data_IF_806166483998
#
_entry.id   IF_806166483998
#
_cell.length_a   1.000
_cell.length_b   1.000
_cell.length_c   1.000
_cell.angle_alpha   90.00
_cell.angle_beta   90.00
_cell.angle_gamma   90.00
#
_symmetry.space_group_name_H-M   'P 1'
#
loop_
_entity.id
_entity.type
_entity.pdbx_description
1 polymer ?
#
# COMPACT_ATOMS: atom_id res chain seq x y z
N UNK A 1 10.50 4.61 15.01
CA UNK A 1 9.05 5.02 15.12
C UNK A 1 8.52 4.56 14.46
N UNK A 2 7.07 3.85 14.95
CA UNK A 2 5.76 2.85 14.08
C UNK A 2 5.38 4.07 13.11
N UNK A 3 5.34 3.43 11.69
CA UNK A 3 5.13 4.34 10.43
C UNK A 3 3.94 4.19 10.44
N UNK A 4 3.04 4.66 9.96
CA UNK A 4 1.50 5.47 9.52
C UNK A 4 0.75 4.66 9.80
N UNK A 5 0.36 3.52 8.92
CA UNK A 5 0.06 2.06 9.09
C UNK A 5 -0.06 1.65 10.12
N UNK A 6 1.51 1.62 10.75
CA UNK A 6 1.18 0.49 11.91
C UNK A 6 0.38 1.65 13.20
N UNK A 7 0.15 2.92 13.25
CA UNK A 7 -0.02 3.82 14.12
C UNK A 7 -1.85 3.50 14.12
N UNK A 8 -2.32 4.10 12.27
CA UNK A 8 -3.50 3.73 12.32
C UNK A 8 -4.16 2.06 12.56
N UNK A 9 -3.37 0.97 12.70
CA UNK A 9 -3.70 -0.29 13.34
C UNK A 9 -3.82 -0.32 14.50
N UNK A 10 -3.32 0.72 15.74
CA UNK A 10 -2.75 0.43 16.85
C UNK A 10 -4.24 0.94 17.18
N UNK A 11 -4.51 2.48 16.42
CA UNK A 11 -5.68 3.49 16.79
C UNK A 11 -6.58 2.58 16.47
N UNK A 12 -6.91 1.75 15.49
CA UNK A 12 -8.11 0.79 15.06
C UNK A 12 -8.72 -0.26 16.52
N UNK A 13 -7.15 -0.67 16.62
CA UNK A 13 -7.88 -1.96 17.79
C UNK A 13 -7.89 -1.52 19.04
N UNK A 14 -7.43 -0.28 19.60
CA UNK A 14 -8.04 0.45 20.22
C UNK A 14 -9.34 0.80 20.36
N UNK A 15 -10.20 1.04 19.37
CA UNK A 15 -11.47 1.41 19.75
C UNK A 15 -12.26 0.43 18.96
N UNK A 16 -11.54 -1.19 19.52
CA UNK A 16 -12.58 -2.70 19.05
C UNK A 16 -13.08 -3.12 20.06
N UNK A 17 -14.44 -3.38 20.42
CA UNK A 17 -14.43 -4.50 21.22
C UNK A 17 -14.64 -5.35 21.16
N UNK A 18 -14.49 -5.91 20.25
CA UNK A 18 -13.88 -7.25 19.67
C UNK A 18 -12.81 -7.69 19.16
N UNK A 19 -11.75 -8.64 19.73
CA UNK A 19 -10.35 -8.85 18.65
C UNK A 19 -10.86 -9.50 17.40
N UNK A 20 -9.89 -8.45 16.05
CA UNK A 20 -10.03 -8.86 15.10
C UNK A 20 -9.70 -9.72 14.70
N UNK A 21 -10.23 -11.46 14.10
CA UNK A 21 -9.63 -12.79 14.00
C UNK A 21 -9.48 -12.95 12.49
N UNK A 22 -8.36 -12.84 12.11
CA UNK A 22 -8.20 -13.03 10.67
C UNK A 22 -8.37 -14.42 10.88
N UNK A 23 -8.01 -15.26 9.51
CA UNK A 23 -7.56 -16.56 8.93
C UNK A 23 -6.09 -16.63 9.80
N UNK A 24 -6.01 -18.18 10.31
CA UNK A 24 -4.89 -18.07 10.95
C UNK A 24 -4.63 -17.39 12.32
N UNK A 25 -5.39 -16.66 13.21
CA UNK A 25 -5.43 -16.14 14.30
C UNK A 25 -4.39 -16.60 15.66
N UNK A 26 -4.83 -17.73 15.33
CA UNK A 26 -4.06 -18.74 16.55
C UNK A 26 -2.40 -18.90 15.86
N UNK A 27 -1.56 -18.62 15.06
CA UNK A 27 -0.31 -17.52 14.65
C UNK A 27 0.07 -16.91 15.41
N UNK A 28 0.98 -17.18 16.39
CA UNK A 28 1.79 -16.28 17.42
C UNK A 28 2.65 -15.41 15.86
N UNK A 29 2.08 -13.44 16.16
CA UNK A 29 2.83 -12.88 14.91
C UNK A 29 4.05 -11.85 15.50
N UNK A 30 4.94 -11.47 14.57
CA UNK A 30 5.66 -10.58 14.91
C UNK A 30 5.12 -8.81 14.80
N UNK A 31 4.81 -8.11 15.93
CA UNK A 31 4.34 -6.96 16.04
C UNK A 31 4.20 -6.06 15.16
N UNK A 32 5.63 -6.42 14.65
CA UNK A 32 6.04 -5.18 13.62
C UNK A 32 5.54 -5.89 11.96
N UNK A 33 6.41 -6.86 11.62
CA UNK A 33 5.88 -7.30 10.43
C UNK A 33 4.84 -7.54 10.59
N UNK A 34 4.35 -8.29 11.41
CA UNK A 34 3.07 -9.39 11.72
C UNK A 34 3.09 -10.44 10.74
N UNK A 35 3.97 -11.07 10.02
CA UNK A 35 4.05 -12.08 9.81
C UNK A 35 4.04 -12.99 11.14
N UNK A 36 4.28 -14.71 10.62
CA UNK A 36 4.71 -15.61 11.91
C UNK A 36 5.94 -15.49 12.42
N UNK A 37 6.25 -15.61 13.45
CA UNK A 37 7.52 -15.36 13.97
C UNK A 37 8.34 -16.32 13.32
N UNK A 38 8.39 -17.33 13.03
CA UNK A 38 9.12 -18.66 12.40
C UNK A 38 9.21 -17.62 11.08
N UNK A 39 8.72 -16.76 10.77
CA UNK A 39 8.75 -16.08 8.65
C UNK A 39 8.78 -14.80 9.02
N UNK A 40 9.58 -14.00 10.49
CA UNK A 40 9.57 -12.69 10.86
C UNK A 40 10.64 -12.13 9.61
N UNK A 41 10.23 -11.05 8.87
CA UNK A 41 10.95 -10.77 7.60
C UNK A 41 11.68 -9.30 8.49
N UNK A 42 11.79 -8.86 9.44
CA UNK A 42 11.87 -7.27 9.79
C UNK A 42 13.26 -7.15 9.64
N UNK A 43 14.74 -8.09 9.36
CA UNK A 43 15.74 -8.02 8.98
C UNK A 43 16.15 -7.82 7.43
N UNK A 44 14.58 -7.67 6.70
CA UNK A 44 15.08 -7.71 5.06
C UNK A 44 14.02 -6.60 4.65
N UNK A 45 13.85 -5.32 5.66
CA UNK A 45 13.24 -4.03 5.51
C UNK A 45 14.12 -3.48 4.72
N UNK A 46 14.07 -3.01 3.54
CA UNK A 46 14.53 -1.74 2.49
C UNK A 46 14.51 -0.58 3.09
N UNK A 47 15.61 0.03 3.21
CA UNK A 47 16.09 1.59 3.39
C UNK A 47 16.60 2.32 2.18
N UNK A 48 15.46 2.96 1.83
CA UNK A 48 15.59 3.35 0.52
C UNK A 48 14.96 4.70 0.56
N UNK A 49 15.38 6.13 -0.37
CA UNK A 49 14.94 7.51 -0.54
C UNK A 49 13.88 7.36 -1.53
N UNK A 50 12.40 7.80 -1.45
CA UNK A 50 11.89 8.41 -2.81
C UNK A 50 11.28 9.41 -2.59
N UNK A 51 11.06 10.61 -3.85
CA UNK A 51 10.84 11.53 -3.47
C UNK A 51 9.18 11.73 -3.96
N UNK A 52 8.39 10.84 -3.97
CA UNK A 52 7.22 10.50 -3.69
C UNK A 52 6.64 10.48 -2.81
N UNK A 53 5.54 10.78 -2.37
CA UNK A 53 4.79 10.50 -0.75
C UNK A 53 3.39 9.45 -1.12
N UNK A 54 3.44 8.71 -0.25
CA UNK A 54 1.95 8.27 -0.44
C UNK A 54 0.74 7.83 0.46
N UNK A 55 -0.20 8.44 0.25
CA UNK A 55 -1.94 8.53 1.17
C UNK A 55 -2.44 7.08 1.31
N UNK A 56 -2.64 6.53 1.94
CA UNK A 56 -3.10 5.67 2.17
C UNK A 56 -4.69 5.58 2.31
N UNK A 57 -5.55 5.59 1.99
CA UNK A 57 -6.92 5.52 2.31
C UNK A 57 -7.72 4.53 2.85
N UNK A 58 -7.71 3.56 3.71
CA UNK A 58 -7.91 2.01 3.82
C UNK A 58 -9.16 2.39 4.86
N UNK A 59 -10.06 1.08 4.00
CA UNK A 59 -11.09 0.87 4.44
C UNK A 59 -11.12 0.32 5.92
N UNK A 60 -11.80 -0.19 6.47
CA UNK A 60 -12.20 -0.27 7.70
C UNK A 60 -10.99 -1.53 8.73
N UNK A 61 -11.21 -2.43 7.82
CA UNK A 61 -10.26 -3.37 8.61
C UNK A 61 -9.20 -4.19 7.45
N UNK A 62 -8.64 -3.05 6.72
CA UNK A 62 -7.86 -3.60 6.04
C UNK A 62 -6.28 -3.24 6.56
N UNK A 63 -6.45 -2.11 7.64
CA UNK A 63 -5.28 -2.43 8.44
C UNK A 63 -4.79 -3.33 9.19
N UNK A 64 -5.38 -4.11 9.65
CA UNK A 64 -6.02 -5.14 10.81
C UNK A 64 -5.48 -6.20 9.76
N UNK A 65 -5.51 -6.81 8.49
CA UNK A 65 -5.14 -7.91 8.06
C UNK A 65 -3.69 -8.07 7.94
N UNK A 66 -3.19 -9.59 8.21
CA UNK A 66 -1.83 -9.08 8.23
C UNK A 66 -1.03 -9.34 6.99
N UNK A 67 -2.23 -9.84 5.53
CA UNK A 67 -1.90 -9.89 4.20
C UNK A 67 -2.13 -8.44 3.39
N UNK A 68 -2.34 -7.54 4.38
CA UNK A 68 -2.68 -6.38 3.77
C UNK A 68 -1.14 -5.99 3.18
N UNK A 69 -0.77 -5.54 2.12
CA UNK A 69 0.39 -4.76 1.65
C UNK A 69 0.72 -3.47 1.45
N UNK A 70 -0.54 -2.62 1.99
CA UNK A 70 -0.27 -1.00 2.08
C UNK A 70 0.94 -1.00 3.84
N UNK A 71 0.93 -2.03 4.51
CA UNK A 71 2.29 -2.09 4.86
C UNK A 71 3.07 -2.16 4.64
N UNK A 72 3.48 -2.87 3.68
CA UNK A 72 4.82 -2.48 2.89
C UNK A 72 5.64 -1.53 2.22
N UNK A 73 4.65 -0.62 1.70
CA UNK A 73 4.51 0.87 1.03
C UNK A 73 5.06 1.58 2.27
N UNK A 74 4.50 1.56 3.49
CA UNK A 74 4.68 2.74 4.99
C UNK A 74 5.89 1.90 5.27
N UNK A 75 6.56 0.35 4.81
CA UNK A 75 7.72 0.24 5.40
C UNK A 75 9.15 0.65 4.54
N UNK A 76 8.84 1.02 3.14
CA UNK A 76 9.85 1.28 2.29
C UNK A 76 9.56 2.95 1.65
N UNK A 77 8.53 3.88 1.58
CA UNK A 77 8.53 5.01 1.18
C UNK A 77 8.11 5.56 2.40
N UNK A 78 9.29 6.59 3.43
CA UNK A 78 9.00 7.33 4.46
C UNK A 78 8.05 8.17 4.42
N UNK A 79 7.68 8.84 3.38
CA UNK A 79 6.81 9.69 3.57
C UNK A 79 5.49 9.30 3.03
N UNK A 80 5.10 8.26 4.00
CA UNK A 80 3.78 7.43 3.81
C UNK A 80 2.70 7.95 4.79
N UNK A 81 1.61 8.67 4.59
CA UNK A 81 0.49 8.67 5.91
C UNK A 81 -0.78 7.84 5.52
N UNK A 82 -1.59 7.64 6.24
CA UNK A 82 -2.68 6.44 6.26
C UNK A 82 -3.64 6.81 7.11
N UNK A 83 -4.75 7.02 6.50
CA UNK A 83 -5.97 7.14 7.53
C UNK A 83 -6.80 6.21 7.24
N UNK A 84 -7.86 5.55 8.32
CA UNK A 84 -8.99 5.23 7.86
C UNK A 84 -10.32 5.99 7.53
N UNK A 85 -10.66 5.05 6.17
CA UNK A 85 -11.84 5.64 5.92
C UNK A 85 -13.31 5.66 6.01
N UNK A 86 -14.10 6.38 6.18
CA UNK A 86 -15.40 6.15 6.99
C UNK A 86 -16.29 7.31 6.12
N UNK A 87 -17.45 7.10 5.49
CA UNK A 87 -18.06 7.73 4.85
C UNK A 87 -18.93 8.54 5.36
N UNK A 88 -18.68 8.89 6.56
CA UNK A 88 -19.63 9.57 7.08
C UNK A 88 -18.88 11.05 8.02
N UNK A 89 -17.56 10.77 7.82
CA UNK A 89 -16.52 11.77 8.41
C UNK A 89 -15.41 11.54 7.48
N UNK A 90 -14.31 12.83 7.68
CA UNK A 90 -13.06 12.95 7.28
C UNK A 90 -11.84 13.42 8.49
N UNK A 91 -11.03 12.98 8.73
CA UNK A 91 -9.83 13.11 9.55
C UNK A 91 -9.16 14.14 9.23
N UNK A 92 -9.25 15.50 9.92
CA UNK A 92 -8.91 16.93 9.36
C UNK A 92 -7.69 16.58 8.72
N UNK A 93 -6.51 16.01 9.34
CA UNK A 93 -5.38 15.53 8.59
C UNK A 93 -5.47 15.09 7.09
N UNK A 94 -6.14 14.52 6.72
CA UNK A 94 -6.62 14.31 5.18
C UNK A 94 -6.74 15.20 4.51
N UNK A 95 -7.79 16.58 4.60
CA UNK A 95 -7.77 17.41 3.81
C UNK A 95 -6.52 18.43 3.78
N UNK A 96 -5.89 18.56 5.01
CA UNK A 96 -4.70 18.86 4.93
C UNK A 96 -3.73 18.88 4.08
N UNK A 97 -3.40 17.55 4.61
CA UNK A 97 -1.93 16.86 3.63
C UNK A 97 -2.70 16.91 2.56
N UNK A 98 -3.85 17.08 1.85
CA UNK A 98 -3.82 17.05 0.20
C UNK A 98 -3.81 18.25 -0.34
N UNK A 99 -3.87 19.62 0.65
CA UNK A 99 -4.03 20.71 -0.02
C UNK A 99 -2.68 21.73 0.60
N UNK A 100 -2.02 20.44 1.16
CA UNK A 100 -0.28 21.02 1.32
C UNK A 100 0.69 21.20 0.06
N UNK A 101 0.80 22.65 0.14
CA UNK A 101 1.43 23.41 -1.08
C UNK A 101 2.88 22.19 -1.81
N UNK A 102 3.32 21.39 -1.03
CA UNK A 102 4.48 20.60 -1.18
C UNK A 102 4.20 19.73 -2.03
N UNK A 103 2.59 19.20 -1.82
CA UNK A 103 2.57 17.86 -3.03
C UNK A 103 1.67 18.29 -4.14
N UNK A 104 1.84 17.43 -4.71
CA UNK A 104 0.63 17.19 -6.16
C UNK A 104 0.03 15.70 -6.05
N UNK A 105 -0.84 16.14 -5.74
CA UNK A 105 -1.68 15.35 -5.15
C UNK A 105 -2.15 14.52 -6.47
N UNK A 106 -2.39 13.18 -6.72
CA UNK A 106 -2.97 11.96 -7.96
C UNK A 106 -3.62 10.94 -7.30
N UNK A 107 -5.23 11.35 -7.17
CA UNK A 107 -6.29 9.89 -7.00
C UNK A 107 -5.60 8.69 -8.22
N UNK A 108 -4.86 7.45 -7.35
CA UNK A 108 -4.74 6.36 -8.44
C UNK A 108 -5.88 5.34 -8.01
N UNK A 109 -6.52 5.15 -9.52
CA UNK A 109 -7.84 4.82 -9.66
C UNK A 109 -8.01 4.56 -11.40
N UNK A 110 -8.96 3.17 -11.79
CA UNK A 110 -9.02 3.21 -13.06
C UNK A 110 -10.07 4.40 -13.54
N UNK A 111 -9.42 5.11 -14.78
CA UNK A 111 -9.84 6.19 -15.53
C UNK A 111 -11.41 6.19 -16.04
N UNK A 112 -11.88 4.98 -16.10
CA UNK A 112 -13.40 4.56 -16.59
C UNK A 112 -14.63 4.72 -15.85
N UNK A 113 -13.95 5.15 -14.49
CA UNK A 113 -14.78 5.63 -12.97
C UNK A 113 -14.92 7.37 -12.94
N UNK A 114 -13.77 8.07 -13.45
CA UNK A 114 -13.84 8.72 -13.33
C UNK A 114 -14.43 10.02 -14.50
N UNK A 115 -14.25 11.62 -14.38
CA UNK A 115 -15.10 12.44 -15.35
C UNK A 115 -13.55 12.88 -16.37
N UNK A 116 -13.72 12.09 -17.65
CA UNK A 116 -12.60 12.32 -18.72
C UNK A 116 -11.56 13.31 -18.41
N UNK A 117 -12.28 14.88 -18.30
CA UNK A 117 -11.21 15.66 -17.78
C UNK A 117 -10.23 15.78 -16.75
N UNK A 118 -10.44 14.82 -15.51
CA UNK A 118 -9.46 14.56 -14.42
C UNK A 118 -8.96 13.31 -14.46
N UNK A 119 -9.15 12.74 -15.58
CA UNK A 119 -8.04 11.32 -15.86
C UNK A 119 -6.39 11.84 -16.78
N UNK A 120 -5.66 11.22 -16.36
CA UNK A 120 -4.36 11.87 -16.19
C UNK A 120 -3.83 10.31 -16.30
N UNK A 121 -2.48 9.94 -17.35
CA UNK A 121 -1.73 8.86 -17.51
C UNK A 121 -0.52 8.82 -17.44
N UNK A 122 0.04 9.77 -16.76
CA UNK A 122 1.29 10.65 -16.51
C UNK A 122 1.00 11.15 -15.07
N UNK A 123 2.91 11.39 -14.73
CA UNK A 123 3.31 12.39 -13.16
C UNK A 123 3.84 13.43 -14.22
N UNK A 124 2.81 14.64 -13.97
CA UNK A 124 3.89 15.78 -14.40
C UNK A 124 4.35 16.10 -12.87
N UNK A 125 5.89 16.34 -13.68
CA UNK A 125 6.57 17.70 -12.26
C UNK A 125 6.68 19.06 -12.60
N UNK A 126 5.70 19.78 -11.16
CA UNK A 126 5.45 20.46 -11.26
C UNK A 126 6.46 21.44 -10.38
N UNK A 127 7.23 22.31 -10.67
CA UNK A 127 8.46 22.79 -9.68
C UNK A 127 7.89 23.40 -8.54
N UNK A 128 9.02 22.95 -7.76
CA UNK A 128 9.00 22.77 -6.11
C UNK A 128 7.94 21.82 -5.63
N UNK A 129 7.34 21.08 -6.29
CA UNK A 129 5.98 19.99 -6.05
C UNK A 129 6.87 18.22 -5.94
N UNK A 130 6.69 17.60 -5.06
CA UNK A 130 6.37 16.41 -5.13
C UNK A 130 5.17 15.36 -5.31
N UNK A 131 4.94 14.21 -6.33
CA UNK A 131 4.24 13.37 -6.13
C UNK A 131 3.81 13.08 -5.07
N UNK A 132 2.63 13.03 -4.81
CA UNK A 132 1.60 12.19 -3.70
C UNK A 132 0.92 11.23 -4.38
N UNK A 133 0.63 10.17 -4.27
CA UNK A 133 -0.22 8.98 -4.43
C UNK A 133 -0.96 8.45 -3.80
N UNK A 134 -2.61 9.19 -3.78
CA UNK A 134 -3.52 8.72 -2.81
C UNK A 134 -4.25 7.30 -3.36
N UNK A 135 -3.87 6.44 -2.62
CA UNK A 135 -4.35 4.70 -2.79
C UNK A 135 -5.72 4.86 -2.29
N UNK A 136 -6.64 3.93 -2.71
CA UNK A 136 -7.92 3.37 -1.43
C UNK A 136 -7.43 1.76 -1.65
N UNK A 137 -7.01 1.28 0.02
CA UNK A 137 -6.57 0.30 0.34
C UNK A 137 -7.78 0.06 1.05
N UNK A 138 -8.65 -1.22 -0.49
CA UNK A 138 -9.97 -1.94 0.34
C UNK A 138 -9.70 -2.89 -0.94
N UNK A 139 -11.09 -4.05 -0.57
CA UNK A 139 -11.60 -4.58 -1.84
C UNK A 139 -12.10 -4.15 -3.00
N UNK A 140 -11.91 -4.60 -3.77
CA UNK A 140 -12.43 -3.88 -5.23
C UNK A 140 -13.90 -3.06 -5.44
N UNK A 141 -14.70 -3.83 -4.53
CA UNK A 141 -16.16 -3.56 -4.57
C UNK A 141 -16.53 -2.25 -3.08
N UNK A 142 -15.30 -2.29 -2.63
CA UNK A 142 -15.20 -1.19 -1.36
C UNK A 142 -14.31 -0.08 -1.74
N UNK A 143 -13.12 -0.53 -2.56
CA UNK A 143 -12.46 0.78 -3.18
C UNK A 143 -13.47 1.29 -4.31
N UNK A 144 -14.26 1.04 -5.21
CA UNK A 144 -15.42 2.04 -5.82
C UNK A 144 -16.37 2.16 -4.99
N UNK A 145 -16.75 1.84 -3.98
CA UNK A 145 -17.47 2.70 -2.98
C UNK A 145 -16.86 3.92 -2.02
N UNK A 146 -15.74 3.65 -1.68
CA UNK A 146 -14.89 4.85 -1.41
C UNK A 146 -14.82 5.62 -2.43
N UNK A 147 -14.03 5.46 -3.38
CA UNK A 147 -14.11 6.75 -4.51
C UNK A 147 -15.65 7.03 -4.99
N UNK A 148 -16.39 6.95 -4.99
CA UNK A 148 -17.95 7.66 -4.99
C UNK A 148 -18.35 7.78 -3.86
N UNK A 149 -18.20 7.79 -3.16
CA UNK A 149 -18.10 8.48 -1.74
C UNK A 149 -16.94 9.46 -0.88
N UNK A 150 -16.32 9.75 -1.53
CA UNK A 150 -15.36 10.49 -1.09
C UNK A 150 -15.05 12.06 -1.74
N UNK A 151 -16.71 12.83 -1.54
CA UNK A 151 -16.27 14.09 -2.62
C UNK A 151 -14.95 15.17 -1.80
N UNK A 152 -14.40 14.98 -1.52
CA UNK A 152 -12.84 15.39 -0.85
C UNK A 152 -11.75 15.01 -1.90
N UNK A 153 -12.63 13.78 -2.58
CA UNK A 153 -11.25 13.99 -3.77
C UNK A 153 -11.85 14.00 -5.04
N UNK A 154 -12.76 15.11 -5.24
CA UNK A 154 -13.47 14.99 -6.57
C UNK A 154 -12.55 16.18 -7.23
N UNK A 155 -11.87 17.01 -6.88
CA UNK A 155 -10.89 17.98 -7.47
C UNK A 155 -10.15 17.38 -7.71
N UNK A 156 -9.35 16.28 -7.69
CA UNK A 156 -8.08 15.77 -7.98
C UNK A 156 -8.07 15.00 -9.23
N UNK A 157 -6.58 15.09 -10.08
CA UNK A 157 -6.36 14.32 -11.15
C UNK A 157 -6.45 13.15 -10.61
N UNK A 158 -7.30 12.34 -11.79
CA UNK A 158 -7.14 10.64 -11.49
C UNK A 158 -6.32 10.28 -12.33
N UNK A 159 -5.26 9.35 -11.54
CA UNK A 159 -4.03 8.59 -12.69
C UNK A 159 -4.32 7.21 -12.73
N UNK A 160 -4.63 6.98 -14.11
CA UNK A 160 -4.77 5.16 -14.45
C UNK A 160 -3.81 4.46 -14.72
N UNK A 161 -3.34 3.68 -14.17
CA UNK A 161 -2.85 2.96 -14.44
C UNK A 161 -2.94 1.54 -15.29
N UNK A 162 -2.39 1.63 -16.30
CA UNK A 162 -2.26 -0.05 -17.28
C UNK A 162 -1.47 -0.86 -17.08
N UNK A 163 -1.56 -1.26 -16.25
CA UNK A 163 -0.27 -2.57 -15.68
C UNK A 163 -0.35 -3.61 -17.13
N UNK A 164 0.90 -3.68 -17.60
CA UNK A 164 0.67 -4.86 -18.69
C UNK A 164 0.59 -6.34 -18.08
N UNK A 165 1.35 -5.97 -16.48
CA UNK A 165 1.61 -7.26 -16.15
C UNK A 165 0.32 -7.84 -15.10
N UNK A 166 0.20 -9.23 -14.63
CA UNK A 166 -0.14 -9.66 -13.99
C UNK A 166 0.16 -9.54 -12.80
N UNK A 167 -0.83 -9.57 -12.14
CA UNK A 167 -0.61 -9.54 -10.32
C UNK A 167 0.38 -10.29 -9.35
N UNK A 168 1.43 -9.82 -8.99
CA UNK A 168 2.27 -10.65 -8.82
C UNK A 168 2.26 -11.42 -6.86
N UNK A 169 1.51 -10.49 -6.51
CA UNK A 169 0.66 -11.00 -5.36
C UNK A 169 -0.43 -12.32 -5.14
N UNK A 170 0.46 -13.49 -4.59
CA UNK A 170 -0.33 -15.10 -5.03
C UNK A 170 -1.05 -14.66 -4.42
N UNK A 171 -1.62 -13.87 -2.99
CA UNK A 171 -1.78 -14.59 -2.12
C UNK A 171 -3.67 -13.69 -1.89
N UNK A 172 -3.77 -12.93 -3.10
CA UNK A 172 -5.46 -12.79 -3.32
C UNK A 172 -5.76 -13.37 -4.13
N UNK A 173 -6.68 -13.70 -4.09
CA UNK A 173 -7.72 -14.45 -4.99
C UNK A 173 -8.49 -13.53 -5.98
N UNK A 174 -8.10 -13.12 -7.08
CA UNK A 174 -9.23 -12.33 -7.83
C UNK A 174 -10.07 -12.82 -9.18
N UNK A 175 -11.02 -12.81 -9.27
CA UNK A 175 -11.97 -13.02 -10.17
C UNK A 175 -11.55 -12.25 -11.87
N UNK A 176 -10.34 -11.47 -11.55
CA UNK A 176 -9.66 -11.02 -12.75
C UNK A 176 -8.47 -10.58 -12.74
N UNK A 177 -7.67 -11.46 -13.71
CA UNK A 177 -5.91 -11.40 -14.11
C UNK A 177 -5.29 -9.98 -13.75
N UNK A 178 -5.84 -8.70 -14.25
CA UNK A 178 -5.58 -7.69 -14.31
C UNK A 178 -5.54 -6.86 -12.69
N UNK A 179 -6.16 -7.47 -12.17
CA UNK A 179 -6.14 -6.71 -10.27
C UNK A 179 -4.62 -6.91 -9.79
N UNK A 180 -4.45 -5.64 -9.41
CA UNK A 180 -3.08 -5.47 -9.07
C UNK A 180 -3.25 -5.43 -7.23
N UNK A 181 -2.42 -5.85 -6.25
CA UNK A 181 -2.17 -5.61 -5.20
C UNK A 181 -1.88 -4.04 -4.96
N UNK A 182 -2.00 -3.38 -3.36
CA UNK A 182 -1.74 -1.78 -3.52
C UNK A 182 -0.57 -1.47 -3.28
N UNK A 183 0.13 -2.51 -3.12
CA UNK A 183 2.01 -2.48 -3.26
C UNK A 183 2.09 -2.64 -4.65
N UNK A 184 1.40 -3.26 -5.42
CA UNK A 184 2.15 -3.21 -6.95
C UNK A 184 1.66 -1.91 -8.19
N UNK A 185 0.34 -1.36 -7.02
CA UNK A 185 -0.13 -0.28 -7.75
C UNK A 185 0.84 0.90 -7.31
N UNK A 186 1.21 0.71 -5.84
CA UNK A 186 2.49 1.84 -5.46
C UNK A 186 3.62 1.68 -6.15
N UNK A 187 4.39 0.56 -6.61
CA UNK A 187 5.35 0.71 -6.97
C UNK A 187 5.41 0.85 -8.64
N UNK A 188 4.34 0.64 -9.54
CA UNK A 188 3.94 1.32 -10.87
C UNK A 188 4.00 3.16 -10.56
N UNK A 189 3.04 3.64 -9.47
CA UNK A 189 3.39 4.86 -9.42
C UNK A 189 4.85 5.31 -9.32
N UNK A 190 5.92 4.92 -8.15
CA UNK A 190 7.03 5.12 -8.44
C UNK A 190 7.81 5.28 -9.42
N UNK A 191 7.76 4.36 -10.20
CA UNK A 191 8.34 3.97 -11.59
C UNK A 191 7.71 5.27 -12.67
N UNK A 192 6.23 5.48 -11.98
CA UNK A 192 6.36 6.68 -13.56
C UNK A 192 6.33 8.09 -12.71
N UNK A 193 6.36 8.42 -11.28
CA UNK A 193 7.53 9.25 -11.06
C UNK A 193 8.71 9.23 -10.97
N UNK A 194 9.31 8.33 -11.67
CA UNK A 194 10.98 8.31 -11.79
C UNK A 194 12.06 7.81 -10.15
N UNK A 195 10.50 7.52 -9.37
CA UNK A 195 11.66 7.05 -8.16
C UNK A 195 11.55 5.25 -8.38
N UNK A 196 12.66 5.03 -9.36
CA UNK A 196 12.42 3.86 -9.71
C UNK A 196 13.66 2.64 -8.89
N UNK A 197 14.41 3.41 -8.22
CA UNK A 197 14.87 2.67 -7.03
C UNK A 197 14.15 2.10 -6.07
N UNK A 198 13.06 3.29 -5.27
CA UNK A 198 11.96 3.14 -4.72
C UNK A 198 11.04 1.81 -4.76
N UNK A 199 10.46 1.51 -5.98
CA UNK A 199 9.82 0.75 -7.25
C UNK A 199 10.56 -0.43 -7.33
N UNK A 200 11.66 -0.59 -7.40
CA UNK A 200 12.54 -1.64 -7.53
C UNK A 200 12.30 -2.30 -6.15
N UNK A 201 12.97 -1.53 -5.36
CA UNK A 201 13.36 -2.09 -3.60
C UNK A 201 11.46 -2.53 -3.26
N UNK A 202 10.45 -1.60 -3.55
CA UNK A 202 9.16 -2.37 -3.07
C UNK A 202 8.99 -4.02 -3.38
N UNK A 203 8.92 -3.84 -4.96
CA UNK A 203 8.69 -5.01 -5.48
C UNK A 203 9.54 -6.12 -5.30
N UNK A 204 10.64 -6.28 -4.84
CA UNK A 204 11.64 -7.16 -4.09
C UNK A 204 11.22 -7.56 -3.30
N UNK A 205 10.76 -6.81 -1.78
CA UNK A 205 10.16 -6.60 -0.80
C UNK A 205 9.06 -7.32 -0.59
N UNK A 206 8.01 -6.92 -1.91
CA UNK A 206 6.70 -8.01 -1.70
C UNK A 206 6.78 -9.27 -1.90
N UNK A 207 8.24 -9.46 -3.45
CA UNK A 207 8.32 -11.14 -3.57
C UNK A 207 8.75 -11.69 -2.22
N UNK A 208 9.67 -11.21 -1.28
CA UNK A 208 10.06 -11.76 -0.27
C UNK A 208 9.15 -11.94 0.88
N UNK A 209 8.14 -10.77 0.78
CA UNK A 209 6.85 -10.66 2.16
C UNK A 209 6.11 -12.26 1.44
N UNK A 210 5.69 -12.37 0.32
CA UNK A 210 4.67 -13.12 -0.10
C UNK A 210 5.35 -14.48 -0.10
N UNK A 211 6.31 -15.15 -0.14
CA UNK A 211 7.22 -16.43 0.06
C UNK A 211 7.11 -16.30 1.52
N UNK A 212 7.46 -15.51 2.59
CA UNK A 212 7.17 -15.84 3.85
C UNK A 212 6.12 -15.88 4.41
N UNK A 213 5.27 -15.22 3.89
CA UNK A 213 3.54 -15.32 4.27
C UNK A 213 3.25 -16.39 3.26
N UNK A 214 3.42 -17.13 2.15
CA UNK A 214 2.84 -18.73 2.09
C UNK A 214 3.66 -19.74 2.78
N UNK A 215 5.11 -19.65 2.78
CA UNK A 215 5.43 -20.67 3.66
C UNK A 215 4.65 -20.90 4.88
N UNK A 216 4.85 -19.58 6.03
CA UNK A 216 4.09 -19.75 7.02
C UNK A 216 2.62 -20.41 7.23
N UNK A 217 2.22 -20.53 5.90
CA UNK A 217 0.78 -21.22 5.46
C UNK A 217 0.88 -22.62 5.64
N UNK A 218 1.62 -22.82 5.15
CA UNK A 218 2.22 -24.06 4.46
C UNK A 218 3.57 -25.33 5.69
N UNK A 219 3.26 -24.74 6.56
CA UNK A 219 5.00 -24.58 7.51
C UNK A 219 5.98 -25.31 6.80
N UNK A 220 6.60 -24.56 5.94
CA UNK A 220 7.68 -24.35 5.05
C UNK A 220 8.86 -23.79 5.52
N UNK A 221 10.18 -24.26 5.23
CA UNK A 221 11.25 -23.05 5.90
C UNK A 221 11.25 -22.84 4.59
N UNK A 222 12.10 -21.32 4.86
CA UNK A 222 12.68 -20.08 3.45
C UNK A 222 13.73 -20.68 3.46
N UNK A 223 14.40 -20.69 2.60
CA UNK A 223 15.44 -20.34 1.95
C UNK A 223 16.20 -19.20 2.10
N UNK A 224 17.20 -18.61 3.02
CA UNK A 224 17.27 -17.28 3.04
C UNK A 224 18.67 -16.63 1.89
N UNK A 225 18.92 -17.39 1.68
CA UNK A 225 19.87 -17.38 0.68
C UNK A 225 19.37 -17.86 -1.35
N UNK A 226 17.94 -17.61 -1.30
CA UNK A 226 17.64 -17.35 -2.27
C UNK A 226 17.92 -16.38 -3.28
N UNK A 227 17.48 -16.41 -4.66
CA UNK A 227 17.89 -15.41 -5.36
C UNK A 227 16.73 -14.14 -4.99
N UNK A 228 15.43 -14.08 -4.27
CA UNK A 228 14.51 -13.45 -4.09
C UNK A 228 15.01 -12.63 -2.67
N UNK A 229 15.76 -13.27 -2.41
CA UNK A 229 16.83 -12.51 -0.93
C UNK A 229 17.45 -11.95 -1.18
N UNK A 230 18.28 -12.60 -2.08
CA UNK A 230 19.81 -11.86 -2.86
C UNK A 230 19.39 -10.52 -3.41
N UNK A 231 18.14 -10.64 -4.26
CA UNK A 231 18.02 -9.50 -4.94
C UNK A 231 17.37 -8.19 -3.92
N UNK A 232 16.73 -8.98 -2.83
CA UNK A 232 16.65 -7.83 -1.95
C UNK A 232 17.18 -7.14 -0.87
N UNK A 233 18.26 -7.71 -1.13
CA UNK A 233 19.88 -7.59 -0.19
C UNK A 233 19.85 -5.78 -0.76
N UNK A 234 19.95 -5.95 -1.99
CA UNK A 234 20.65 -4.75 -2.59
C UNK A 234 19.96 -3.61 -2.32
N UNK A 235 19.01 -3.83 -1.31
CA UNK A 235 17.96 -2.26 -0.74
C UNK A 235 17.93 -2.38 0.68
N UNK A 236 18.90 -2.92 1.33
CA UNK A 236 18.69 -3.15 2.94
C UNK A 236 20.19 -1.66 3.42
#
# INVERSE_FOLDING_TARGET
>A
MSHAVARLRAARIARSEKPFLARGSKAVRCQRCRLALSHCLCAWRPQVEAMSGMCLLMHDVEALKPSNTGWLIADVVADTSAFGWLRTAVEPALPALLSDPQWQPYLVFPGEYAEPERVVSEVQHAPGKRPLFILLDATWTEARKMFRKSPYLDGLPVLTLQPEQLSRYRLRRSTRDDHLCTAEVAALCLELAGDQHAADALNAYLDVFSQHYLAAKAPRAVDLDDALHQHLQLFL
#
